data_IF_265348023346
#
_entry.id   IF_265348023346
#
_cell.length_a   1.000
_cell.length_b   1.000
_cell.length_c   1.000
_cell.angle_alpha   90.00
_cell.angle_beta   90.00
_cell.angle_gamma   90.00
#
_symmetry.space_group_name_H-M   'P 1'
#
loop_
_entity.id
_entity.type
_entity.pdbx_description
1 polymer ?
#
# COMPACT_ATOMS: atom_id res chain seq x y z
N UNK A 1 3.73 6.75 -8.81
CA UNK A 1 2.34 7.12 -9.32
C UNK A 1 1.83 6.20 -10.40
N UNK A 2 0.72 5.23 -10.26
CA UNK A 2 0.19 4.55 -11.51
C UNK A 2 -0.10 4.82 -13.18
N UNK A 3 -0.11 5.58 -13.06
CA UNK A 3 -0.76 6.63 -14.33
C UNK A 3 -0.01 7.37 -14.85
N UNK A 4 1.62 6.23 -15.80
CA UNK A 4 2.03 6.58 -16.71
C UNK A 4 1.44 6.37 -17.86
N UNK A 5 2.04 6.87 -19.18
CA UNK A 5 1.40 5.82 -20.26
C UNK A 5 2.39 4.97 -20.70
N UNK A 6 2.85 4.41 -19.63
CA UNK A 6 3.84 3.05 -19.83
C UNK A 6 3.69 1.82 -18.80
N UNK A 7 2.73 2.30 -17.81
CA UNK A 7 1.98 1.40 -17.13
C UNK A 7 0.88 0.92 -17.38
N UNK A 8 0.00 2.07 -18.28
CA UNK A 8 -1.31 2.14 -18.63
C UNK A 8 -0.95 1.14 -20.26
N UNK A 9 -0.14 1.04 -20.80
CA UNK A 9 0.21 0.18 -21.63
C UNK A 9 0.23 -1.54 -21.35
N UNK A 10 1.14 -1.56 -20.39
CA UNK A 10 1.46 -3.17 -19.71
C UNK A 10 -0.14 -2.98 -18.97
N UNK A 11 -0.95 -2.51 -18.20
CA UNK A 11 -2.24 -2.81 -17.93
C UNK A 11 -2.95 -3.43 -19.43
N UNK A 12 -3.15 -2.66 -20.17
CA UNK A 12 -4.06 -2.74 -21.59
C UNK A 12 -3.30 -4.12 -22.21
N UNK A 13 -1.94 -4.38 -22.03
CA UNK A 13 -1.61 -5.36 -23.03
C UNK A 13 -1.90 -6.54 -21.49
N UNK A 14 -1.77 -7.00 -20.27
CA UNK A 14 -2.43 -7.79 -19.47
C UNK A 14 -3.88 -7.91 -19.73
N UNK A 15 -5.02 -7.12 -19.81
CA UNK A 15 -5.97 -7.05 -19.92
C UNK A 15 -6.41 -7.77 -21.59
N UNK A 16 -5.60 -7.62 -22.53
CA UNK A 16 -6.05 -8.04 -23.87
C UNK A 16 -5.58 -9.23 -23.62
N UNK A 17 -4.31 -9.82 -22.98
CA UNK A 17 -3.94 -11.10 -22.96
C UNK A 17 -5.25 -12.08 -22.28
N UNK A 18 -5.28 -11.24 -21.05
CA UNK A 18 -6.12 -12.25 -20.29
C UNK A 18 -7.31 -12.84 -21.29
N UNK A 19 -7.91 -11.53 -21.55
CA UNK A 19 -9.14 -11.95 -22.10
C UNK A 19 -9.28 -13.18 -23.57
N UNK A 20 -7.81 -12.69 -24.44
CA UNK A 20 -7.40 -13.65 -25.71
C UNK A 20 -7.36 -15.17 -24.74
N UNK A 21 -6.80 -15.47 -23.57
CA UNK A 21 -6.63 -16.61 -22.91
C UNK A 21 -8.13 -16.96 -22.39
N UNK A 22 -9.56 -15.96 -22.09
CA UNK A 22 -10.10 -16.63 -21.74
C UNK A 22 -11.04 -16.97 -23.20
N UNK A 23 -10.79 -16.12 -23.89
CA UNK A 23 -11.82 -17.32 -25.48
C UNK A 23 -11.38 -18.40 -26.04
N UNK A 24 -10.31 -18.26 -25.78
CA UNK A 24 -9.13 -19.96 -26.18
C UNK A 24 -10.01 -21.03 -25.18
N UNK A 25 -10.30 -20.49 -24.03
CA UNK A 25 -10.52 -21.26 -22.59
C UNK A 25 -12.34 -21.82 -22.82
N UNK A 26 -12.84 -20.64 -23.24
CA UNK A 26 -14.23 -20.54 -23.48
C UNK A 26 -14.70 -21.61 -24.63
N UNK A 27 -13.66 -21.37 -25.80
CA UNK A 27 -14.23 -22.01 -27.12
C UNK A 27 -13.67 -23.85 -26.90
N UNK A 28 -12.66 -24.23 -26.25
CA UNK A 28 -12.15 -25.42 -25.73
C UNK A 28 -13.28 -26.04 -24.91
N UNK A 29 -14.24 -25.36 -23.66
CA UNK A 29 -14.96 -25.34 -22.72
C UNK A 29 -16.74 -25.84 -23.42
N UNK A 30 -16.93 -24.72 -24.25
CA UNK A 30 -18.17 -25.20 -25.10
C UNK A 30 -18.40 -25.89 -25.98
N UNK A 31 -16.79 -26.58 -26.97
CA UNK A 31 -17.02 -27.91 -27.33
C UNK A 31 -17.05 -28.86 -26.75
N UNK A 32 -16.59 -29.13 -25.67
CA UNK A 32 -17.21 -30.05 -24.54
C UNK A 32 -18.78 -30.32 -24.11
N UNK A 33 -19.22 -29.09 -23.12
CA UNK A 33 -19.83 -29.15 -22.32
C UNK A 33 -21.23 -28.29 -22.94
N UNK A 34 -20.97 -27.64 -23.95
CA UNK A 34 -22.55 -26.35 -24.19
C UNK A 34 -21.89 -25.15 -23.78
N UNK A 35 -23.00 -24.16 -24.19
CA UNK A 35 -22.61 -23.16 -24.53
C UNK A 35 -23.17 -22.41 -22.81
N UNK A 36 -24.88 -22.96 -22.74
CA UNK A 36 -25.11 -22.97 -21.29
C UNK A 36 -24.59 -23.64 -20.25
N UNK A 37 -23.85 -24.03 -19.92
CA UNK A 37 -23.34 -25.30 -19.10
C UNK A 37 -22.43 -24.46 -18.72
N UNK A 38 -21.51 -23.71 -19.43
CA UNK A 38 -19.98 -23.21 -19.38
C UNK A 38 -20.48 -21.74 -18.73
N UNK A 39 -21.55 -21.06 -19.39
CA UNK A 39 -21.84 -19.98 -18.34
C UNK A 39 -22.79 -20.10 -17.16
N UNK A 40 -23.31 -21.17 -17.03
CA UNK A 40 -24.20 -21.41 -15.96
C UNK A 40 -23.01 -22.13 -14.61
N UNK A 41 -22.01 -22.73 -15.11
CA UNK A 41 -20.88 -22.54 -14.12
C UNK A 41 -19.69 -21.63 -13.73
N UNK A 42 -19.89 -20.62 -14.64
CA UNK A 42 -19.09 -19.74 -14.30
C UNK A 42 -19.64 -18.24 -13.68
N UNK A 43 -20.83 -18.91 -13.79
CA UNK A 43 -21.81 -18.00 -12.43
C UNK A 43 -22.21 -18.73 -11.21
N UNK A 44 -21.99 -19.32 -11.88
CA UNK A 44 -22.15 -20.49 -10.17
C UNK A 44 -20.27 -20.26 -9.57
N UNK A 45 -19.29 -20.38 -10.37
CA UNK A 45 -18.01 -19.85 -9.50
C UNK A 45 -18.00 -18.74 -9.22
N UNK A 46 -18.75 -17.39 -9.78
CA UNK A 46 -18.84 -16.44 -9.38
C UNK A 46 -19.79 -15.96 -8.47
N UNK A 47 -20.82 -16.58 -7.87
CA UNK A 47 -21.56 -16.82 -6.90
C UNK A 47 -20.81 -17.37 -5.69
N UNK A 48 -20.13 -18.34 -6.16
CA UNK A 48 -19.06 -18.81 -4.58
C UNK A 48 -18.18 -17.14 -4.28
N UNK A 49 -17.32 -16.76 -4.76
CA UNK A 49 -16.61 -15.66 -4.97
C UNK A 49 -17.56 -14.77 -4.20
N UNK A 50 -18.53 -13.86 -4.55
CA UNK A 50 -19.55 -12.96 -3.94
C UNK A 50 -19.85 -13.82 -2.39
N UNK A 51 -20.35 -14.56 -2.56
CA UNK A 51 -20.38 -15.35 -0.56
C UNK A 51 -19.03 -15.15 -0.06
N UNK A 52 -17.94 -15.55 -0.24
CA UNK A 52 -16.53 -15.46 -0.01
C UNK A 52 -16.62 -13.98 0.73
N UNK A 53 -16.74 -13.01 -0.31
CA UNK A 53 -16.46 -11.36 0.06
C UNK A 53 -17.78 -11.20 0.80
N UNK A 54 -19.04 -11.34 0.74
CA UNK A 54 -20.33 -11.17 1.44
C UNK A 54 -19.81 -11.21 2.73
N UNK A 55 -19.55 -12.79 3.48
CA UNK A 55 -19.05 -13.06 4.91
C UNK A 55 -17.83 -12.43 5.23
N UNK A 56 -16.51 -12.48 3.99
CA UNK A 56 -15.41 -11.51 5.36
C UNK A 56 -15.72 -9.86 5.01
N UNK A 57 -16.24 -9.24 3.70
CA UNK A 57 -15.99 -8.11 4.08
C UNK A 57 -17.93 -7.23 3.22
N UNK A 58 -18.50 -7.30 4.30
CA UNK A 58 -20.04 -7.06 3.77
C UNK A 58 -19.90 -5.95 3.11
N UNK A 59 -19.28 -5.16 3.45
CA UNK A 59 -19.79 -3.64 2.97
C UNK A 59 -19.02 -3.60 1.11
N UNK A 60 -17.95 -4.76 1.05
CA UNK A 60 -17.65 -4.89 -0.33
C UNK A 60 -18.87 -5.88 -1.02
N UNK A 61 -19.92 -6.41 -0.88
CA UNK A 61 -20.77 -7.19 -0.91
C UNK A 61 -21.60 -6.61 -2.50
N UNK A 62 -21.82 -5.79 -2.39
CA UNK A 62 -22.63 -5.03 -3.51
C UNK A 62 -22.24 -5.24 -4.99
N UNK A 63 -20.60 -4.68 -5.16
CA UNK A 63 -19.88 -4.79 -5.62
C UNK A 63 -19.97 -5.93 -6.46
N UNK A 64 -20.67 -7.13 -6.23
CA UNK A 64 -19.94 -8.43 -6.57
C UNK A 64 -21.89 -9.04 -6.63
N UNK A 65 -22.66 -8.42 -6.13
CA UNK A 65 -23.71 -8.58 -6.20
C UNK A 65 -24.65 -8.35 -7.44
N UNK A 66 -24.15 -6.94 -7.78
CA UNK A 66 -25.22 -6.80 -8.89
C UNK A 66 -24.68 -7.06 -9.93
N UNK A 67 -23.35 -7.11 -10.40
CA UNK A 67 -23.06 -8.11 -11.35
C UNK A 67 -23.32 -9.62 -11.70
N UNK A 68 -23.38 -10.34 -10.40
CA UNK A 68 -24.00 -11.27 -10.94
C UNK A 68 -25.65 -11.88 -10.75
N UNK A 69 -26.14 -10.61 -10.47
CA UNK A 69 -27.71 -10.57 -10.31
C UNK A 69 -28.04 -10.79 -11.52
N UNK A 70 -27.57 -9.18 -12.50
CA UNK A 70 -28.31 -8.79 -13.67
C UNK A 70 -27.40 -10.11 -14.64
N UNK A 71 -26.22 -10.50 -14.62
CA UNK A 71 -25.43 -11.76 -15.18
C UNK A 71 -26.56 -12.61 -15.24
N UNK A 72 -27.00 -13.12 -14.28
CA UNK A 72 -27.94 -14.67 -13.78
C UNK A 72 -28.89 -14.12 -15.00
N UNK A 73 -29.60 -13.19 -14.85
CA UNK A 73 -30.72 -12.73 -15.51
C UNK A 73 -30.92 -12.00 -16.57
N UNK A 74 -29.46 -11.97 -17.26
CA UNK A 74 -29.32 -12.09 -18.68
C UNK A 74 -28.95 -13.27 -19.52
N UNK A 75 -28.34 -14.48 -18.59
CA UNK A 75 -28.32 -15.68 -19.02
C UNK A 75 -29.52 -16.44 -19.36
N UNK A 76 -30.82 -16.46 -18.04
CA UNK A 76 -31.95 -16.88 -18.08
C UNK A 76 -32.70 -16.16 -19.19
N UNK A 77 -32.76 -14.62 -19.23
CA UNK A 77 -33.32 -14.12 -20.82
C UNK A 77 -33.30 -14.16 -22.07
N UNK A 78 -31.66 -15.23 -21.81
CA UNK A 78 -30.89 -15.27 -23.13
C UNK A 78 -31.39 -16.73 -23.27
N UNK A 79 -31.99 -17.69 -22.65
CA UNK A 79 -32.03 -18.82 -22.46
C UNK A 79 -34.17 -18.70 -23.32
N UNK A 80 -34.95 -17.82 -23.16
CA UNK A 80 -35.88 -17.52 -23.14
C UNK A 80 -36.25 -17.07 -24.57
N UNK A 81 -35.45 -16.07 -24.90
CA UNK A 81 -35.47 -15.54 -25.95
C UNK A 81 -35.49 -16.46 -27.18
N UNK A 82 -34.61 -17.33 -27.71
CA UNK A 82 -34.36 -18.38 -28.43
C UNK A 82 -34.04 -18.08 -29.83
N UNK A 83 -34.10 -16.89 -29.94
CA UNK A 83 -33.48 -16.01 -31.33
C UNK A 83 -32.22 -15.71 -31.29
N UNK A 84 -30.91 -16.04 -32.30
CA UNK A 84 -29.76 -15.60 -31.90
C UNK A 84 -29.54 -13.99 -31.50
N UNK A 85 -30.46 -13.12 -32.62
CA UNK A 85 -30.01 -11.68 -31.94
C UNK A 85 -30.53 -11.28 -30.31
N UNK A 86 -31.87 -11.81 -30.29
CA UNK A 86 -32.30 -11.30 -28.56
C UNK A 86 -31.57 -11.74 -28.13
N UNK A 87 -31.20 -13.53 -27.32
CA UNK A 87 -30.57 -14.19 -26.50
C UNK A 87 -29.26 -13.21 -26.32
N UNK A 88 -28.11 -12.94 -27.28
CA UNK A 88 -26.82 -11.56 -27.35
C UNK A 88 -27.44 -10.33 -26.85
N UNK A 89 -28.28 -9.79 -27.51
CA UNK A 89 -29.11 -8.48 -26.53
C UNK A 89 -29.31 -8.73 -25.03
N UNK A 90 -29.45 -9.75 -24.76
CA UNK A 90 -29.92 -10.04 -23.19
C UNK A 90 -28.96 -10.55 -22.74
N UNK A 91 -27.63 -11.32 -23.10
CA UNK A 91 -26.41 -11.26 -22.61
C UNK A 91 -25.64 -10.09 -22.39
N UNK A 92 -25.97 -9.26 -23.95
CA UNK A 92 -25.60 -7.87 -23.60
C UNK A 92 -25.48 -6.70 -22.49
N UNK A 93 -26.72 -7.08 -22.09
CA UNK A 93 -27.66 -6.15 -21.17
C UNK A 93 -27.39 -6.49 -19.95
N UNK A 94 -26.91 -8.05 -19.68
CA UNK A 94 -26.80 -8.31 -18.35
C UNK A 94 -25.66 -8.20 -17.76
N UNK A 95 -24.75 -7.89 -19.04
CA UNK A 95 -22.86 -7.85 -18.85
C UNK A 95 -23.13 -6.18 -18.16
N UNK A 96 -23.39 -5.43 -18.32
CA UNK A 96 -23.26 -3.93 -18.34
C UNK A 96 -23.25 -3.78 -16.51
N UNK A 97 -23.81 -3.95 -15.72
CA UNK A 97 -23.19 -3.61 -14.39
C UNK A 97 -22.25 -4.21 -14.06
N UNK A 98 -21.49 -5.13 -14.64
CA UNK A 98 -20.20 -5.68 -14.07
C UNK A 98 -19.20 -4.60 -15.03
N UNK A 99 -19.49 -4.34 -16.05
CA UNK A 99 -18.63 -3.39 -16.49
C UNK A 99 -18.68 -1.85 -16.12
N UNK A 100 -19.47 -1.63 -15.75
CA UNK A 100 -19.87 -0.11 -15.06
C UNK A 100 -19.05 0.22 -13.70
N UNK A 101 -19.01 -1.09 -13.04
CA UNK A 101 -18.59 -1.10 -11.96
C UNK A 101 -16.54 -1.77 -11.68
N UNK A 102 -16.27 -2.61 -12.19
CA UNK A 102 -15.35 -3.54 -12.32
C UNK A 102 -14.24 -2.86 -13.38
N UNK A 103 -14.24 -1.89 -14.29
CA UNK A 103 -13.74 -1.49 -15.39
C UNK A 103 -13.57 -0.07 -14.34
N UNK A 104 -13.99 0.90 -14.18
CA UNK A 104 -13.23 2.01 -13.29
C UNK A 104 -13.12 1.72 -11.72
N UNK A 105 -13.43 0.69 -11.00
CA UNK A 105 -12.76 0.18 -10.24
C UNK A 105 -11.36 -0.28 -10.16
N UNK A 106 -11.30 -1.31 -11.19
CA UNK A 106 -9.78 -2.10 -11.70
C UNK A 106 -8.78 -0.66 -12.15
N UNK A 107 -9.81 0.47 -12.72
CA UNK A 107 -8.51 1.87 -13.11
C UNK A 107 -8.21 2.52 -11.83
N UNK A 108 -8.87 2.83 -11.04
CA UNK A 108 -9.00 3.34 -9.73
C UNK A 108 -7.89 2.51 -8.42
N UNK A 109 -7.54 1.36 -9.00
CA UNK A 109 -6.98 0.59 -7.57
C UNK A 109 -5.91 0.39 -8.48
N UNK A 110 -6.36 0.26 -10.20
CA UNK A 110 -4.54 0.45 -10.23
C UNK A 110 -3.97 1.59 -9.99
N UNK A 111 -4.73 2.85 -9.86
CA UNK A 111 -3.79 4.27 -9.60
C UNK A 111 -3.51 4.40 -8.75
N UNK A 112 -4.65 3.85 -7.45
CA UNK A 112 -3.89 3.91 -6.00
C UNK A 112 -2.93 3.08 -5.60
N UNK A 113 -2.96 1.90 -5.91
CA UNK A 113 -1.95 1.01 -5.08
C UNK A 113 -0.64 0.67 -6.59
N UNK A 114 -0.65 1.25 -7.45
CA UNK A 114 0.28 1.14 -8.53
C UNK A 114 0.39 -0.21 -8.91
N UNK A 115 1.40 -0.81 -9.53
CA UNK A 115 1.91 -2.09 -10.19
C UNK A 115 2.45 -2.91 -8.67
N UNK A 116 2.06 -3.07 -8.07
CA UNK A 116 2.67 -4.48 -6.74
C UNK A 116 1.53 -5.67 -6.68
N UNK A 117 1.95 -6.25 -6.33
CA UNK A 117 1.60 -7.81 -6.19
C UNK A 117 0.34 -7.82 -5.80
N UNK A 118 -0.30 -7.10 -4.35
CA UNK A 118 -1.38 -7.59 -4.10
C UNK A 118 -2.93 -6.53 -5.59
N UNK A 119 -2.04 -5.53 -5.73
CA UNK A 119 -2.44 -4.65 -7.14
C UNK A 119 -3.15 -5.82 -8.20
N UNK A 120 -1.96 -6.66 -8.42
CA UNK A 120 -2.07 -7.38 -9.96
C UNK A 120 -3.05 -8.45 -8.73
N UNK A 121 -2.99 -9.34 -7.94
CA UNK A 121 -3.63 -9.95 -7.77
C UNK A 121 -5.67 -9.41 -8.14
N UNK A 122 -5.62 -8.27 -7.40
CA UNK A 122 -7.01 -7.62 -7.34
C UNK A 122 -7.67 -7.02 -8.55
N UNK A 123 -6.52 -6.79 -9.34
CA UNK A 123 -7.01 -7.06 -10.92
C UNK A 123 -7.48 -7.90 -11.70
N UNK A 124 -6.78 -9.01 -11.26
CA UNK A 124 -7.20 -10.22 -11.68
C UNK A 124 -8.32 -11.09 -11.47
N UNK A 125 -8.61 -10.69 -10.03
CA UNK A 125 -9.85 -11.33 -9.90
C UNK A 125 -11.22 -10.13 -9.74
N UNK A 126 -11.28 -9.02 -10.44
CA UNK A 126 -12.27 -8.28 -10.64
C UNK A 126 -12.28 -8.39 -12.01
N UNK A 127 -11.03 -9.46 -12.99
CA UNK A 127 -11.15 -9.09 -14.11
C UNK A 127 -11.80 -10.51 -14.80
N UNK A 128 -11.55 -11.45 -13.73
CA UNK A 128 -12.26 -12.89 -13.50
C UNK A 128 -13.26 -12.82 -13.56
N UNK A 129 -13.80 -12.01 -12.46
CA UNK A 129 -14.94 -11.81 -12.13
C UNK A 129 -16.09 -10.74 -13.38
N UNK A 130 -15.17 -10.04 -14.12
CA UNK A 130 -16.47 -10.04 -15.07
C UNK A 130 -16.12 -10.56 -16.41
N UNK A 131 -15.01 -10.94 -16.86
CA UNK A 131 -15.35 -12.21 -17.73
C UNK A 131 -16.38 -13.21 -17.25
N UNK A 132 -16.51 -14.27 -15.99
CA UNK A 132 -17.37 -14.74 -15.80
C UNK A 132 -18.55 -14.01 -15.89
N UNK A 133 -18.91 -12.55 -15.20
CA UNK A 133 -20.22 -11.68 -15.78
C UNK A 133 -20.58 -11.65 -17.49
N UNK A 134 -19.59 -11.66 -17.94
CA UNK A 134 -19.73 -11.48 -19.89
C UNK A 134 -19.81 -13.25 -20.30
N UNK A 135 -19.57 -14.31 -19.81
CA UNK A 135 -20.03 -15.66 -20.09
C UNK A 135 -21.19 -16.04 -20.73
N UNK A 136 -22.29 -15.40 -20.36
CA UNK A 136 -23.59 -15.18 -21.52
C UNK A 136 -23.29 -14.78 -23.13
N UNK A 137 -22.07 -13.48 -22.73
CA UNK A 137 -22.08 -13.02 -24.24
C UNK A 137 -20.98 -13.97 -25.16
N UNK A 138 -20.02 -14.52 -23.97
CA UNK A 138 -18.95 -15.69 -25.03
C UNK A 138 -19.52 -16.72 -25.55
N UNK A 139 -20.73 -17.03 -25.02
CA UNK A 139 -21.47 -18.35 -25.63
C UNK A 139 -22.12 -17.72 -26.75
N UNK A 140 -22.07 -16.72 -27.53
CA UNK A 140 -22.70 -16.22 -28.68
C UNK A 140 -21.55 -15.65 -29.46
N UNK A 141 -20.13 -15.82 -29.13
CA UNK A 141 -19.14 -15.10 -30.09
C UNK A 141 -18.72 -17.14 -30.69
N UNK A 142 -18.88 -17.39 -31.97
CA UNK A 142 -19.29 -18.83 -32.59
C UNK A 142 -17.56 -18.87 -32.75
N UNK A 143 -16.91 -19.72 -33.24
CA UNK A 143 -15.36 -20.42 -33.22
C UNK A 143 -14.66 -19.10 -33.64
N UNK A 144 -14.05 -18.29 -32.47
CA UNK A 144 -13.16 -17.46 -32.76
C UNK A 144 -12.07 -17.29 -33.87
N UNK A 145 -12.29 -16.47 -34.78
CA UNK A 145 -11.49 -17.10 -35.73
C UNK A 145 -9.68 -17.06 -35.03
N UNK A 146 -8.84 -18.66 -35.20
CA UNK A 146 -7.88 -18.34 -34.98
C UNK A 146 -7.05 -17.10 -35.34
N UNK A 147 -7.14 -16.20 -36.29
CA UNK A 147 -6.57 -15.02 -36.60
C UNK A 147 -6.96 -14.21 -35.59
N UNK A 148 -8.02 -14.00 -34.98
CA UNK A 148 -8.35 -12.97 -34.33
C UNK A 148 -8.02 -12.98 -32.89
N UNK A 149 -7.74 -14.50 -32.36
CA UNK A 149 -7.64 -14.28 -31.30
C UNK A 149 -5.91 -14.23 -31.06
N UNK A 150 -4.94 -14.75 -32.23
CA UNK A 150 -3.77 -14.66 -32.60
C UNK A 150 -3.54 -12.91 -32.76
N UNK A 151 -3.99 -12.62 -33.04
CA UNK A 151 -3.90 -10.60 -33.65
C UNK A 151 -3.94 -10.43 -31.77
N UNK A 152 -4.77 -10.20 -31.07
CA UNK A 152 -5.26 -10.15 -29.85
C UNK A 152 -3.74 -10.21 -29.06
N UNK A 153 -3.62 -11.57 -28.62
CA UNK A 153 -2.29 -12.22 -28.12
C UNK A 153 -0.97 -11.15 -29.28
N UNK A 154 -0.73 -11.33 -30.27
CA UNK A 154 0.31 -10.42 -30.35
C UNK A 154 0.43 -9.15 -30.35
N UNK A 155 -0.70 -8.56 -30.35
CA UNK A 155 -0.73 -7.08 -29.40
C UNK A 155 -0.93 -7.09 -28.09
N UNK A 156 -0.91 -8.09 -27.75
CA UNK A 156 -1.06 -8.08 -25.84
C UNK A 156 0.39 -7.92 -26.08
N UNK A 157 0.97 -8.72 -26.66
CA UNK A 157 2.50 -8.84 -26.30
C UNK A 157 3.47 -7.74 -26.59
N UNK A 158 2.59 -6.91 -27.99
CA UNK A 158 3.48 -5.97 -28.41
C UNK A 158 3.08 -4.74 -27.18
N UNK A 159 1.96 -4.37 -26.67
CA UNK A 159 1.94 -3.46 -25.39
C UNK A 159 2.42 -3.34 -24.81
N UNK A 160 2.80 -4.94 -24.10
CA UNK A 160 4.08 -5.36 -22.92
C UNK A 160 5.27 -4.71 -23.07
N UNK A 161 5.42 -5.62 -24.13
CA UNK A 161 7.36 -5.09 -24.79
C UNK A 161 7.33 -3.49 -24.52
N UNK A 162 6.24 -3.08 -25.36
CA UNK A 162 6.51 -1.35 -25.50
C UNK A 162 6.27 -0.88 -24.00
N UNK A 163 5.35 -0.84 -23.41
CA UNK A 163 5.35 -0.51 -22.03
C UNK A 163 6.39 -0.79 -20.95
N UNK A 164 7.22 -1.54 -21.16
CA UNK A 164 8.35 -2.07 -20.52
C UNK A 164 9.29 -1.58 -21.09
N UNK A 165 9.65 -1.01 -22.46
CA UNK A 165 10.50 -0.30 -22.86
C UNK A 165 10.55 1.24 -21.87
N UNK A 166 9.04 1.78 -22.07
CA UNK A 166 9.32 2.93 -21.81
C UNK A 166 9.02 2.84 -20.01
N UNK A 167 8.75 2.07 -19.15
CA UNK A 167 8.77 1.77 -17.78
C UNK A 167 10.80 2.19 -17.58
N UNK A 168 11.36 2.84 -17.67
CA UNK A 168 12.91 3.00 -17.73
C UNK A 168 13.11 4.13 -16.88
N UNK A 169 13.80 4.22 -15.78
CA UNK A 169 14.17 5.06 -14.83
C UNK A 169 15.07 6.27 -15.91
N UNK A 170 14.59 7.08 -15.42
CA UNK A 170 15.43 7.98 -16.26
C UNK A 170 15.10 9.78 -15.78
N UNK A 171 15.43 10.49 -16.15
CA UNK A 171 15.53 11.78 -15.07
C UNK A 171 13.76 12.72 -15.79
N UNK A 172 13.12 12.02 -16.72
CA UNK A 172 11.62 11.92 -17.12
C UNK A 172 10.78 11.16 -16.15
N UNK A 173 11.15 9.97 -15.85
CA UNK A 173 10.71 8.47 -14.94
C UNK A 173 11.63 8.67 -13.47
N UNK A 174 11.94 9.08 -12.74
CA UNK A 174 12.54 9.16 -11.45
C UNK A 174 12.53 8.15 -10.67
N UNK A 175 13.51 7.41 -10.39
CA UNK A 175 13.73 6.10 -9.54
C UNK A 175 14.03 6.66 -7.96
N UNK A 176 12.51 6.23 -7.33
CA UNK A 176 12.68 6.84 -5.70
C UNK A 176 13.91 6.03 -4.87
N UNK A 177 14.39 6.81 -3.99
CA UNK A 177 15.42 6.78 -2.93
C UNK A 177 15.10 7.11 -2.20
N UNK A 178 15.63 6.51 -0.41
CA UNK A 178 15.47 6.94 0.98
C UNK A 178 16.65 7.24 1.67
N UNK A 179 16.85 8.59 2.02
CA UNK A 179 18.15 8.31 2.90
C UNK A 179 16.96 9.08 4.31
N UNK A 180 17.60 8.58 5.54
CA UNK A 180 17.19 9.92 7.12
C UNK A 180 18.68 9.63 7.80
N UNK A 181 19.13 10.69 8.20
CA UNK A 181 19.92 10.95 9.37
C UNK A 181 19.16 10.76 10.70
N UNK A 182 19.94 9.43 11.58
CA UNK A 182 19.23 9.24 12.60
C UNK A 182 20.43 9.44 13.89
N UNK A 183 20.26 10.01 15.20
CA UNK A 183 20.71 10.00 15.69
C UNK A 183 20.06 9.77 17.02
N UNK A 184 21.20 8.64 17.86
CA UNK A 184 20.56 8.12 19.56
C UNK A 184 21.96 9.32 20.04
N UNK A 185 20.69 9.60 21.02
CA UNK A 185 21.01 10.98 21.66
C UNK A 185 22.12 10.43 23.13
N UNK A 186 21.40 9.03 23.55
CA UNK A 186 21.92 8.70 24.64
C UNK A 186 23.24 7.67 24.37
N UNK A 187 23.47 7.38 23.24
CA UNK A 187 24.72 6.61 22.63
C UNK A 187 25.67 7.73 22.24
N UNK A 188 25.49 8.80 21.92
CA UNK A 188 26.08 9.39 20.68
C UNK A 188 26.60 8.95 19.85
N UNK A 189 25.74 8.24 19.08
CA UNK A 189 25.49 7.56 18.11
C UNK A 189 25.18 8.08 16.63
N UNK A 190 25.60 8.18 15.07
CA UNK A 190 24.59 8.74 14.87
C UNK A 190 24.60 7.66 13.41
N UNK A 191 23.88 7.50 12.57
CA UNK A 191 23.47 6.71 11.17
C UNK A 191 22.28 7.50 10.07
N UNK A 192 22.91 6.90 8.93
CA UNK A 192 22.16 6.71 7.62
C UNK A 192 21.35 5.49 7.63
N UNK A 193 20.29 5.92 7.59
CA UNK A 193 19.37 4.66 7.01
C UNK A 193 18.66 5.17 5.88
N UNK A 194 18.80 3.91 4.95
CA UNK A 194 17.93 3.67 4.07
C UNK A 194 16.65 2.45 3.84
N UNK A 195 15.69 2.96 3.77
CA UNK A 195 14.47 1.41 3.02
C UNK A 195 14.17 0.77 1.44
N UNK A 196 15.80 1.87 1.11
CA UNK A 196 15.73 0.98 -1.03
C UNK A 196 16.32 -0.60 -0.50
N UNK A 197 16.04 -1.35 -1.65
CA UNK A 197 16.63 -2.72 -1.73
C UNK A 197 17.99 -2.94 -2.05
N UNK A 198 18.39 -1.80 -2.79
CA UNK A 198 19.93 -1.43 -2.96
C UNK A 198 20.19 0.02 -3.03
N UNK A 199 21.70 -0.25 -2.65
CA UNK A 199 22.17 1.23 -2.53
C UNK A 199 22.26 1.85 -4.54
N UNK A 200 22.11 2.85 -4.88
CA UNK A 200 22.27 3.50 -6.13
C UNK A 200 23.40 4.57 -6.14
N UNK A 201 23.55 5.00 -7.24
CA UNK A 201 24.43 6.31 -7.36
C UNK A 201 24.47 7.39 -6.33
N UNK A 202 23.40 7.60 -5.83
CA UNK A 202 22.85 9.04 -5.02
C UNK A 202 23.63 8.50 -4.07
N UNK A 203 22.95 7.32 -3.05
CA UNK A 203 23.27 6.83 -1.58
C UNK A 203 24.35 6.30 -1.54
N UNK A 204 25.47 5.42 -2.23
CA UNK A 204 26.02 5.22 -2.42
C UNK A 204 27.29 6.02 -1.27
N UNK A 205 26.98 7.31 -1.50
CA UNK A 205 28.09 8.35 -0.98
C UNK A 205 28.07 8.43 0.45
N UNK A 206 26.61 8.09 1.04
CA UNK A 206 26.33 7.79 2.63
C UNK A 206 26.19 6.85 2.89
N UNK A 207 26.08 5.55 2.71
CA UNK A 207 26.29 4.02 3.12
C UNK A 207 27.20 3.88 2.93
N UNK A 208 28.42 3.74 1.76
CA UNK A 208 29.36 3.43 1.73
C UNK A 208 29.86 2.12 1.46
N UNK A 209 30.58 1.19 1.91
CA UNK A 209 30.69 -0.28 1.22
C UNK A 209 30.96 -0.70 2.74
N UNK A 210 30.26 -0.26 3.82
CA UNK A 210 30.02 -0.84 5.58
C UNK A 210 28.59 -1.39 5.70
N UNK A 211 27.92 -0.86 4.79
CA UNK A 211 26.83 -0.97 5.04
C UNK A 211 26.28 -2.41 5.91
N UNK A 212 25.75 -2.12 6.37
CA UNK A 212 24.65 -3.41 6.75
C UNK A 212 23.06 -3.47 6.78
N UNK A 213 22.88 -4.83 6.16
CA UNK A 213 21.28 -4.72 5.97
C UNK A 213 20.39 -5.50 7.47
N UNK A 214 19.31 -5.38 7.80
CA UNK A 214 19.15 -5.40 9.08
C UNK A 214 17.42 -4.88 9.96
N UNK A 215 16.68 -5.12 10.77
CA UNK A 215 16.12 -4.62 11.26
C UNK A 215 16.16 -3.20 11.97
N UNK A 216 15.70 -2.02 11.56
CA UNK A 216 15.86 -1.11 12.32
C UNK A 216 15.80 -0.92 13.86
N UNK A 217 17.04 -0.34 14.25
CA UNK A 217 17.35 0.02 15.59
C UNK A 217 16.32 1.11 16.11
N UNK A 218 15.68 0.59 17.57
CA UNK A 218 14.66 1.15 18.16
C UNK A 218 14.38 2.84 17.84
N UNK A 219 15.98 3.56 18.47
CA UNK A 219 15.78 4.67 18.36
C UNK A 219 15.39 4.89 16.79
N UNK A 220 15.66 4.30 15.76
CA UNK A 220 15.12 4.74 14.82
C UNK A 220 13.68 4.70 14.46
N UNK A 221 12.65 4.89 15.38
CA UNK A 221 11.86 4.70 15.39
C UNK A 221 10.77 3.90 15.02
N UNK A 222 11.68 2.22 14.99
CA UNK A 222 10.78 1.18 13.96
C UNK A 222 10.34 1.31 12.64
N UNK A 223 10.83 0.94 12.34
CA UNK A 223 10.31 0.59 10.84
C UNK A 223 10.52 -1.01 11.15
N UNK A 224 9.64 -1.99 10.45
CA UNK A 224 9.18 -3.56 10.71
C UNK A 224 9.77 -3.79 9.57
N UNK A 225 10.45 -3.15 8.48
CA UNK A 225 11.04 -3.62 7.42
C UNK A 225 12.70 -3.66 7.96
N UNK A 226 13.37 -4.63 6.77
CA UNK A 226 14.86 -4.50 6.88
C UNK A 226 15.20 -3.08 6.38
N UNK A 227 16.03 -2.44 7.09
CA UNK A 227 16.75 -1.18 6.08
C UNK A 227 18.27 -1.58 6.07
N UNK A 228 18.81 -0.68 5.14
CA UNK A 228 20.26 -0.16 4.80
C UNK A 228 20.65 0.61 5.79
N UNK A 229 21.88 0.59 6.53
CA UNK A 229 22.24 1.38 8.10
C UNK A 229 23.89 1.01 7.50
N UNK A 230 24.29 2.45 7.40
CA UNK A 230 25.82 2.39 7.94
C UNK A 230 25.75 4.11 8.71
N UNK A 231 27.28 3.41 9.93
CA UNK A 231 27.48 4.72 10.28
C UNK A 231 27.70 5.87 10.18
N UNK A 232 26.88 7.39 10.56
CA UNK A 232 27.40 8.76 10.29
C UNK A 232 28.28 9.53 11.57
N UNK A 233 28.69 10.31 10.94
CA UNK A 233 29.56 11.63 11.57
C UNK A 233 28.45 12.49 12.68
N UNK A 234 28.79 12.53 14.44
CA UNK A 234 27.42 12.37 14.72
C UNK A 234 27.68 14.03 14.96
N UNK A 235 26.45 14.78 14.64
CA UNK A 235 26.30 15.89 14.73
C UNK A 235 26.03 16.33 16.22
N UNK A 236 25.99 17.24 16.95
CA UNK A 236 25.49 17.74 18.07
C UNK A 236 24.38 18.14 17.95
N UNK A 237 23.46 17.70 18.04
CA UNK A 237 21.84 17.99 17.50
C UNK A 237 21.24 17.56 19.06
N UNK A 238 20.20 18.99 19.65
CA UNK A 238 19.83 18.87 20.49
C UNK A 238 18.24 17.76 20.41
N UNK A 239 18.06 16.75 21.26
CA UNK A 239 17.54 16.17 21.43
C UNK A 239 15.73 16.55 21.85
N UNK A 240 14.73 16.18 21.23
CA UNK A 240 13.53 16.00 22.13
C UNK A 240 13.18 15.94 23.42
N UNK A 241 12.42 16.70 23.85
CA UNK A 241 12.38 16.45 25.63
C UNK A 241 10.56 16.41 25.65
N UNK A 242 10.51 15.16 27.21
CA UNK A 242 9.91 14.59 27.64
C UNK A 242 9.58 14.96 29.25
N UNK A 243 8.81 15.89 29.13
CA UNK A 243 8.69 15.84 30.92
C UNK A 243 7.58 15.36 31.33
N UNK A 244 7.41 15.68 32.54
CA UNK A 244 6.45 14.82 33.31
C UNK A 244 5.33 16.12 33.91
N UNK A 245 3.99 16.16 33.26
CA UNK A 245 3.58 17.42 33.83
C UNK A 245 2.10 16.88 35.17
N UNK A 246 1.94 14.97 34.96
CA UNK A 246 1.39 14.44 36.38
C UNK A 246 2.03 13.45 36.03
N UNK A 247 1.49 12.11 37.33
CA UNK A 247 2.33 10.73 36.79
C UNK A 247 0.89 10.47 37.78
N UNK A 248 0.04 9.43 37.99
CA UNK A 248 -1.19 8.93 39.06
C UNK A 248 -0.97 7.39 38.53
N UNK A 249 -1.31 6.57 39.21
CA UNK A 249 -1.39 5.63 39.06
C UNK A 249 -3.36 5.57 40.31
N UNK A 250 -4.09 4.76 39.25
CA UNK A 250 -5.25 3.89 39.95
C UNK A 250 -5.35 2.80 39.98
N UNK A 251 -4.85 2.22 40.98
CA UNK A 251 -5.32 0.40 40.55
C UNK A 251 -3.92 -0.38 39.93
N UNK A 252 -4.41 -1.07 38.90
CA UNK A 252 -3.28 -1.23 37.83
C UNK A 252 -2.99 -0.69 36.98
N UNK A 253 -3.65 0.39 36.49
CA UNK A 253 -3.88 1.71 35.61
C UNK A 253 -2.65 2.96 35.92
N UNK A 254 -2.40 3.37 34.75
CA UNK A 254 -1.43 4.67 35.04
C UNK A 254 -1.86 5.77 34.28
N UNK A 255 -2.09 6.86 34.74
CA UNK A 255 -2.40 8.29 33.88
C UNK A 255 -0.91 8.97 33.80
N UNK A 256 -0.59 9.00 32.71
CA UNK A 256 0.96 9.84 32.66
C UNK A 256 0.55 11.44 31.71
N UNK A 257 0.66 12.24 32.23
CA UNK A 257 0.68 13.50 31.31
C UNK A 257 2.00 14.18 31.33
N UNK A 258 2.40 13.73 29.86
CA UNK A 258 3.72 14.46 29.80
C UNK A 258 3.78 15.97 28.48
N UNK A 259 4.61 16.40 28.81
CA UNK A 259 4.55 17.90 27.78
C UNK A 259 6.24 17.44 27.22
N UNK A 260 5.50 17.59 25.76
CA UNK A 260 6.59 16.55 24.31
C UNK A 260 7.04 17.74 23.80
N UNK A 261 8.40 18.45 23.74
CA UNK A 261 8.75 19.72 22.84
C UNK A 261 9.77 19.47 22.01
N UNK A 262 10.18 19.99 21.19
CA UNK A 262 11.56 19.78 20.25
C UNK A 262 12.20 20.88 20.00
N UNK A 263 13.59 21.36 20.75
CA UNK A 263 14.56 22.51 20.81
C UNK A 263 14.54 22.68 19.23
N UNK A 264 14.46 21.77 18.37
CA UNK A 264 14.91 22.22 16.70
C UNK A 264 13.98 22.54 16.26
N UNK A 265 12.51 23.07 16.76
CA UNK A 265 11.63 22.83 15.94
C UNK A 265 11.14 22.02 14.68
N UNK A 266 11.15 20.69 15.33
CA UNK A 266 11.63 20.06 14.20
C UNK A 266 9.79 19.91 13.82
N UNK A 267 9.26 19.06 12.28
CA UNK A 267 8.27 19.49 11.87
C UNK A 267 7.18 18.11 12.56
N UNK A 268 7.76 17.48 13.28
CA UNK A 268 6.74 15.88 13.69
C UNK A 268 7.37 15.77 15.21
N UNK A 269 7.01 14.84 16.03
CA UNK A 269 7.28 14.33 17.53
C UNK A 269 6.75 13.19 17.59
N UNK A 270 7.40 12.39 17.54
CA UNK A 270 7.35 11.10 17.87
C UNK A 270 7.28 10.41 19.15
N UNK A 271 7.10 9.40 19.17
CA UNK A 271 6.79 8.43 21.10
C UNK A 271 6.79 7.57 20.76
N UNK A 272 7.39 6.09 20.80
CA UNK A 272 7.69 4.90 20.81
C UNK A 272 7.74 4.01 21.98
N UNK A 273 6.30 3.24 22.34
CA UNK A 273 6.26 2.13 23.44
C UNK A 273 6.69 1.57 23.40
N UNK A 274 7.34 0.71 24.38
CA UNK A 274 7.55 -1.06 24.38
C UNK A 274 6.54 -1.78 23.85
N UNK A 275 6.73 -3.08 23.25
CA UNK A 275 5.62 -4.14 22.88
C UNK A 275 4.68 -4.68 23.63
N UNK A 276 5.47 -3.84 24.80
CA UNK A 276 4.21 -4.87 25.76
C UNK A 276 3.42 -3.54 26.59
N UNK A 277 3.57 -2.69 26.34
CA UNK A 277 3.48 -1.15 26.43
C UNK A 277 1.22 -1.49 26.44
N UNK A 278 0.41 -1.48 26.71
CA UNK A 278 -1.06 -1.77 26.64
C UNK A 278 -1.38 0.21 26.73
N UNK A 279 -1.92 0.75 25.97
CA UNK A 279 -2.43 1.71 25.72
C UNK A 279 -3.86 2.19 25.65
N UNK A 280 -4.37 2.52 27.28
CA UNK A 280 -6.20 2.32 27.32
C UNK A 280 -6.80 3.54 26.60
N UNK A 281 -5.94 4.87 26.80
CA UNK A 281 -6.63 6.18 26.02
C UNK A 281 -5.27 6.85 25.60
N UNK A 282 -5.80 7.95 24.59
CA UNK A 282 -4.96 9.01 24.31
C UNK A 282 -5.77 10.53 24.46
N UNK A 283 -5.30 11.46 24.67
CA UNK A 283 -5.27 12.88 24.80
C UNK A 283 -4.33 13.43 24.55
N UNK A 284 -4.29 14.42 22.99
CA UNK A 284 -3.28 15.30 22.58
C UNK A 284 -3.41 16.63 22.73
N UNK A 285 -3.30 17.47 23.42
CA UNK A 285 -3.62 18.40 23.65
C UNK A 285 -5.04 19.29 23.53
N UNK A 286 -5.63 18.62 24.52
CA UNK A 286 -6.92 18.77 25.50
C UNK A 286 -7.99 17.41 24.31
N UNK A 287 -7.83 16.93 23.16
CA UNK A 287 -8.40 16.15 22.40
C UNK A 287 -7.80 14.85 22.14
N UNK A 288 -9.18 13.89 22.62
CA UNK A 288 -9.49 12.45 22.88
C UNK A 288 -9.01 11.94 21.29
N UNK A 289 -8.04 10.63 20.96
CA UNK A 289 -7.89 10.27 19.88
C UNK A 289 -8.42 8.52 20.28
N UNK A 290 -8.91 8.07 19.14
CA UNK A 290 -9.99 6.31 19.51
C UNK A 290 -8.67 5.96 18.74
N UNK A 291 -8.39 5.06 19.65
CA UNK A 291 -7.14 3.82 19.44
C UNK A 291 -7.91 3.01 18.48
N UNK A 292 -7.55 3.02 17.13
CA UNK A 292 -7.64 1.53 16.44
C UNK A 292 -6.56 0.63 16.89
N UNK A 293 -7.26 -0.20 16.93
CA UNK A 293 -6.93 -1.80 17.48
C UNK A 293 -6.45 -1.99 18.85
N UNK A 294 -7.07 -1.78 19.97
CA UNK A 294 -7.16 -1.98 21.36
C UNK A 294 -6.14 -3.11 21.69
N UNK A 295 -6.51 -3.89 20.95
CA UNK A 295 -5.79 -5.40 20.85
C UNK A 295 -5.36 -6.22 20.51
N UNK A 296 -4.29 -5.21 19.41
CA UNK A 296 -3.38 -5.91 18.38
C UNK A 296 -2.11 -5.97 19.18
N UNK A 297 -2.05 -7.14 19.18
CA UNK A 297 -1.02 -7.91 20.37
C UNK A 297 0.17 -7.97 19.84
N UNK A 298 0.78 -7.38 18.84
CA UNK A 298 2.36 -7.58 18.31
C UNK A 298 3.15 -6.35 17.76
N UNK A 299 2.56 -5.14 17.60
CA UNK A 299 3.45 -3.48 17.02
C UNK A 299 3.19 -3.15 17.81
N UNK A 300 4.74 -2.42 18.27
CA UNK A 300 5.26 -1.02 18.55
C UNK A 300 4.42 -0.04 18.90
N UNK A 301 3.61 0.47 19.60
CA UNK A 301 3.00 1.39 19.67
C UNK A 301 3.69 2.93 19.18
N UNK A 302 3.51 3.17 18.05
CA UNK A 302 4.26 4.86 17.96
C UNK A 302 3.01 6.01 18.21
N UNK A 303 3.09 7.10 18.65
CA UNK A 303 2.63 8.17 18.89
C UNK A 303 3.12 8.87 17.28
N UNK A 304 2.56 9.79 17.37
CA UNK A 304 3.14 10.58 16.08
C UNK A 304 2.33 11.87 15.57
N UNK A 305 2.54 12.83 16.35
CA UNK A 305 2.32 14.28 16.04
C UNK A 305 2.96 15.26 15.22
N UNK A 306 2.00 15.23 13.79
CA UNK A 306 2.58 16.77 12.70
C UNK A 306 2.12 17.93 12.89
N UNK A 307 3.48 18.56 12.51
CA UNK A 307 3.19 20.43 13.25
C UNK A 307 2.73 20.31 14.30
N UNK A 308 3.79 20.11 14.96
CA UNK A 308 3.96 20.77 16.76
C UNK A 308 4.20 21.87 16.68
N UNK A 309 3.26 22.94 17.68
CA UNK A 309 3.25 24.15 17.62
C UNK A 309 4.84 24.49 18.40
N UNK A 310 5.44 25.91 18.56
CA UNK A 310 6.30 26.12 18.96
C UNK A 310 6.57 25.23 20.30
N UNK A 311 5.80 25.46 20.76
CA UNK A 311 5.61 25.36 22.60
C UNK A 311 5.64 23.88 22.69
N UNK A 312 5.41 23.34 22.11
CA UNK A 312 5.09 21.54 22.52
C UNK A 312 3.80 21.02 22.03
N UNK A 313 3.50 19.76 22.77
CA UNK A 313 2.49 18.87 23.11
C UNK A 313 2.22 18.11 24.08
N UNK A 314 1.24 18.58 24.86
CA UNK A 314 0.79 17.77 26.07
C UNK A 314 -0.02 16.66 25.38
N UNK A 315 0.51 15.42 26.11
CA UNK A 315 0.17 14.17 25.98
C UNK A 315 -0.17 13.19 27.17
N UNK A 316 -1.61 12.96 26.96
CA UNK A 316 -2.07 12.28 28.41
C UNK A 316 -2.71 10.88 27.80
N UNK A 317 -1.20 9.90 28.31
CA UNK A 317 -1.37 8.27 28.08
C UNK A 317 -2.59 7.54 29.30
N UNK A 318 -3.10 6.98 29.11
CA UNK A 318 -3.49 5.66 30.40
C UNK A 318 -3.07 4.33 30.35
N UNK A 319 -2.53 3.75 31.04
CA UNK A 319 -2.03 2.18 30.34
C UNK A 319 -2.74 1.47 31.36
N UNK A 320 -2.34 0.22 30.76
CA UNK A 320 -3.10 -0.58 31.20
C UNK A 320 -2.04 -1.19 32.67
N UNK A 321 -1.40 -0.95 33.06
CA UNK A 321 0.04 -0.86 33.89
C UNK A 321 0.33 -0.06 34.83
N UNK A 322 0.92 0.04 36.17
CA UNK A 322 1.50 0.76 36.83
C UNK A 322 2.83 0.86 36.76
N UNK A 323 3.36 -0.12 36.08
CA UNK A 323 4.61 -0.39 35.89
C UNK A 323 5.22 1.02 35.53
N UNK A 324 6.95 1.32 35.20
CA UNK A 324 7.85 2.00 34.65
C UNK A 324 7.79 2.14 33.23
N UNK A 325 7.48 3.07 32.58
CA UNK A 325 7.20 3.30 31.00
C UNK A 325 8.79 3.54 30.77
N UNK A 326 9.49 2.62 30.32
CA UNK A 326 10.84 2.74 29.25
C UNK A 326 10.14 3.10 27.28
N UNK A 327 10.37 4.02 27.17
CA UNK A 327 10.00 4.57 25.90
C UNK A 327 11.01 5.63 25.12
N UNK A 328 11.00 5.59 23.88
CA UNK A 328 11.73 6.07 22.81
C UNK A 328 11.19 7.37 22.12
N UNK A 329 11.72 8.93 22.61
CA UNK A 329 11.07 10.27 22.26
C UNK A 329 11.66 10.54 21.12
N UNK A 330 11.42 10.88 19.90
CA UNK A 330 11.97 11.56 18.64
C UNK A 330 11.08 12.70 18.27
N UNK A 331 12.37 13.23 17.36
CA UNK A 331 11.90 14.38 16.73
C UNK A 331 12.41 14.50 14.70
N UNK A 332 11.23 15.04 14.61
CA UNK A 332 11.85 15.01 12.81
C UNK A 332 11.68 15.98 12.00
N UNK A 333 12.88 16.55 11.31
CA UNK A 333 13.21 17.99 11.00
C UNK A 333 13.04 17.39 9.33
N UNK A 334 12.42 18.09 8.34
CA UNK A 334 13.13 17.93 7.21
C UNK A 334 14.52 18.46 6.75
N UNK A 335 15.05 17.48 5.64
CA UNK A 335 16.13 17.79 5.12
C UNK A 335 17.21 17.14 6.04
N UNK A 336 18.20 16.81 4.78
CA UNK A 336 19.41 15.96 5.61
C UNK A 336 20.27 17.54 6.34
N UNK A 337 21.27 17.04 6.88
CA UNK A 337 22.08 17.92 7.87
C UNK A 337 23.36 17.47 7.41
N UNK A 338 23.95 19.52 6.38
CA UNK A 338 25.30 18.90 6.48
C UNK A 338 26.39 19.00 7.34
N UNK A 339 27.29 18.09 7.05
CA UNK A 339 28.25 17.54 7.69
C UNK A 339 29.64 18.11 7.34
N UNK A 340 30.03 18.88 8.98
CA UNK A 340 31.18 19.97 8.48
C UNK A 340 32.27 19.11 7.87
N UNK A 341 32.88 19.52 6.94
CA UNK A 341 34.27 18.67 6.23
C UNK A 341 33.68 17.70 5.61
N UNK A 342 32.58 17.42 4.88
CA UNK A 342 32.32 16.40 3.80
C UNK A 342 31.51 17.59 3.22
N UNK A 343 31.34 17.04 1.63
CA UNK A 343 30.77 17.65 0.58
C UNK A 343 29.86 15.93 0.19
N UNK A 344 28.61 16.55 -0.08
CA UNK A 344 27.58 15.52 -0.69
C UNK A 344 27.56 15.80 -2.05
N UNK A 345 27.15 15.36 -3.22
CA UNK A 345 26.92 15.19 -4.16
C UNK A 345 25.12 15.50 -4.71
N UNK A 346 24.72 16.54 -5.14
CA UNK A 346 23.12 16.82 -4.96
C UNK A 346 22.78 15.21 -5.77
N UNK A 347 21.43 15.01 -5.25
CA UNK A 347 20.60 14.00 -6.57
C UNK A 347 20.76 14.01 -7.54
N UNK A 348 20.98 13.53 -8.36
CA UNK A 348 20.73 13.50 -9.90
C UNK A 348 19.34 13.66 -10.10
N UNK A 349 19.18 14.08 -11.31
CA UNK A 349 17.44 14.15 -11.66
C UNK A 349 16.55 12.88 -12.09
N UNK A 350 17.77 11.49 -11.78
CA UNK A 350 17.04 10.47 -12.22
C UNK A 350 16.36 9.89 -10.98
N UNK A 351 17.07 10.28 -9.64
CA UNK A 351 16.25 10.01 -8.45
C UNK A 351 15.43 10.81 -7.94
N UNK A 352 14.63 10.50 -7.53
CA UNK A 352 13.44 11.52 -6.11
C UNK A 352 13.78 11.03 -5.02
N UNK A 353 13.50 11.28 -3.96
CA UNK A 353 12.80 11.51 -2.20
C UNK A 353 11.91 10.62 -2.47
N UNK A 354 11.89 9.28 -1.93
CA UNK A 354 10.92 8.78 -1.36
C UNK A 354 9.85 9.88 -0.57
N UNK A 355 8.28 9.55 0.02
CA UNK A 355 7.61 10.18 0.89
C UNK A 355 8.10 9.93 2.24
N UNK A 356 8.59 10.97 2.86
CA UNK A 356 9.16 9.99 4.57
C UNK A 356 10.41 10.17 4.93
N UNK A 357 11.55 10.87 3.70
CA UNK A 357 12.86 10.70 3.21
C UNK A 357 13.39 11.91 3.59
N UNK A 358 14.41 12.34 3.50
CA UNK A 358 15.68 13.28 3.60
C UNK A 358 15.23 14.14 4.69
N UNK A 359 15.17 13.56 5.69
CA UNK A 359 14.76 13.68 7.24
C UNK A 359 15.81 14.03 8.29
N UNK A 360 16.09 14.41 9.29
CA UNK A 360 16.79 14.67 10.06
C UNK A 360 16.35 13.92 11.72
N UNK A 361 16.31 12.97 11.68
CA UNK A 361 15.61 11.91 12.87
C UNK A 361 16.57 12.03 14.14
N UNK A 362 16.16 12.72 15.37
CA UNK A 362 16.73 13.27 16.98
C UNK A 362 16.19 12.13 17.45
N UNK A 363 16.78 11.19 18.39
CA UNK A 363 16.16 9.56 19.10
C UNK A 363 16.85 9.89 20.93
N UNK A 364 16.24 10.56 21.86
CA UNK A 364 16.50 9.96 22.99
C UNK A 364 15.39 9.25 23.52
N UNK A 365 16.03 7.84 24.77
CA UNK A 365 14.93 7.07 25.56
C UNK A 365 14.88 7.87 26.87
N UNK A 366 13.55 7.66 27.24
CA UNK A 366 13.03 8.26 28.61
C UNK A 366 12.67 6.89 29.47
N UNK A 367 12.73 7.31 30.80
CA UNK A 367 12.03 6.33 31.64
C UNK A 367 11.00 7.08 32.28
N UNK A 368 9.88 7.06 32.80
CA UNK A 368 8.52 7.49 33.66
C UNK A 368 8.57 6.43 34.43
#
# INVERSE_FOLDING_TARGET
FGDTWSNTLLVLGCLAMAVAFSVVLQARLVSKLGRFNVAAGQLLGFAIVTAIVTIRTPAASYLFQWPLLFAALGLLAAIVARKPNGSAVCAGLGTLPAVFLFAPLSYLLFVLLGLNSIAVAVLALLLGCLLAAAAPLFAHVGKAPRVTVASLLIVSIALVLVGRQLSQFSAAHPHRNSLIYSVNADERKAAWISSDDAVDGWTAQFLGNNRQRGEAAAFQMGSERNVLTAEAELLPLEAPTATVISDSAEGNERVLRLHLASPRSANVLLMRLPANAKVLSLVANGRSHRLENADAAASSWLFRYNAPPPEGVDLELRLASSAPLKCWVADRSLGLPEIPGKTYHARQAEYVATYGSDVTLVARQYTF
#
